data_IF_146546028536
#
_entry.id   IF_146546028536
#
_cell.length_a   1.000
_cell.length_b   1.000
_cell.length_c   1.000
_cell.angle_alpha   90.00
_cell.angle_beta   90.00
_cell.angle_gamma   90.00
#
_symmetry.space_group_name_H-M   'P 1'
#
loop_
_entity.id
_entity.type
_entity.pdbx_description
1 polymer ?
#
# COMPACT_ATOMS: atom_id res chain seq x y z
N UNK A 1 29.35 -23.63 -30.92
CA UNK A 1 29.48 -22.95 -29.13
C UNK A 1 28.77 -21.44 -29.23
N UNK A 2 27.01 -21.85 -29.15
CA UNK A 2 26.67 -20.28 -29.47
C UNK A 2 25.86 -20.43 -27.86
N UNK A 3 26.92 -19.97 -27.03
CA UNK A 3 25.82 -19.43 -25.33
C UNK A 3 25.28 -18.15 -25.88
N UNK A 4 24.07 -17.98 -26.04
CA UNK A 4 23.55 -16.72 -26.10
C UNK A 4 21.98 -16.52 -26.00
N UNK A 5 21.42 -15.61 -25.28
CA UNK A 5 20.18 -15.55 -25.23
C UNK A 5 19.79 -16.13 -23.16
N UNK A 6 20.27 -14.83 -22.15
CA UNK A 6 19.68 -14.60 -21.08
C UNK A 6 18.97 -13.88 -21.41
N UNK A 7 17.89 -14.30 -21.36
CA UNK A 7 16.08 -13.32 -21.80
C UNK A 7 16.05 -13.15 -20.12
N UNK A 8 16.48 -11.70 -19.87
CA UNK A 8 16.16 -11.27 -18.62
C UNK A 8 14.54 -10.79 -18.21
N UNK A 9 14.07 -12.36 -17.98
CA UNK A 9 12.66 -12.00 -18.01
C UNK A 9 11.97 -11.03 -17.00
N UNK A 10 11.57 -10.36 -17.82
CA UNK A 10 10.73 -9.28 -17.40
C UNK A 10 9.52 -9.43 -16.69
N UNK A 11 9.85 -10.12 -15.68
CA UNK A 11 8.69 -10.21 -14.42
C UNK A 11 8.89 -9.21 -13.39
N UNK A 12 8.77 -8.10 -13.30
CA UNK A 12 8.43 -7.27 -12.62
C UNK A 12 7.25 -7.35 -11.77
N UNK A 13 7.63 -8.12 -10.62
CA UNK A 13 6.97 -8.47 -9.68
C UNK A 13 5.96 -6.89 -9.20
N UNK A 14 4.51 -7.03 -8.86
CA UNK A 14 3.72 -5.91 -8.78
C UNK A 14 4.23 -5.94 -7.51
N UNK A 15 5.43 -4.83 -7.47
CA UNK A 15 6.05 -4.32 -5.87
C UNK A 15 4.54 -3.45 -5.58
N UNK A 16 3.67 -3.72 -4.18
CA UNK A 16 3.05 -3.08 -4.08
C UNK A 16 3.17 -1.86 -3.87
N UNK A 17 2.48 -0.91 -4.67
CA UNK A 17 3.15 0.82 -4.90
C UNK A 17 2.04 1.28 -3.51
N UNK A 18 2.50 1.41 -2.67
CA UNK A 18 2.52 1.93 -1.55
C UNK A 18 1.91 3.22 -1.37
N UNK A 19 1.31 3.74 -1.30
CA UNK A 19 0.70 5.64 -1.36
C UNK A 19 0.97 6.14 -0.27
N UNK A 20 1.59 6.49 0.31
CA UNK A 20 1.87 7.72 1.86
C UNK A 20 -0.45 8.85 1.94
N UNK A 21 -0.13 8.10 3.15
CA UNK A 21 -1.44 8.63 3.73
C UNK A 21 -1.65 9.54 4.79
N UNK A 22 -2.16 9.95 5.30
CA UNK A 22 -2.97 10.68 6.75
C UNK A 22 -4.05 10.36 7.54
N UNK A 23 -3.90 9.26 8.82
CA UNK A 23 -5.21 8.77 9.17
C UNK A 23 -6.03 10.08 9.80
N UNK A 24 -7.12 9.81 9.29
CA UNK A 24 -8.26 11.19 9.71
C UNK A 24 -9.24 10.07 10.73
N UNK A 25 -9.10 8.97 10.39
CA UNK A 25 -10.51 8.16 11.49
C UNK A 25 -9.75 6.98 11.68
N UNK A 26 -10.00 6.02 12.97
CA UNK A 26 -9.54 5.02 13.53
C UNK A 26 -10.86 4.54 14.00
N UNK A 27 -11.04 3.18 13.76
CA UNK A 27 -11.96 2.55 13.88
C UNK A 27 -11.62 0.94 13.95
N UNK A 28 -10.85 0.59 15.22
CA UNK A 28 -10.56 -0.83 15.44
C UNK A 28 -9.18 -1.37 14.84
N UNK A 29 -9.98 -2.15 13.30
CA UNK A 29 -8.92 -2.40 12.72
C UNK A 29 -9.26 -1.47 11.34
N UNK A 30 -10.00 -0.76 11.01
CA UNK A 30 -10.31 -0.02 9.89
C UNK A 30 -9.76 1.52 10.24
N UNK A 31 -9.44 2.27 8.95
CA UNK A 31 -9.11 3.51 9.15
C UNK A 31 -8.88 4.24 8.10
N UNK A 32 -9.83 5.47 7.91
CA UNK A 32 -9.48 6.08 7.10
C UNK A 32 -8.39 7.22 6.71
N UNK A 33 -7.98 6.93 5.64
CA UNK A 33 -6.79 7.35 5.66
C UNK A 33 -6.86 8.69 4.20
N UNK A 34 -6.31 9.79 4.43
CA UNK A 34 -6.31 10.93 3.41
C UNK A 34 -5.16 10.68 2.28
N UNK A 35 -4.86 10.15 1.41
CA UNK A 35 -4.20 10.63 0.54
C UNK A 35 -3.99 11.92 -0.23
N UNK A 36 -2.62 11.96 -0.17
CA UNK A 36 -2.06 13.33 -1.22
C UNK A 36 -3.13 14.02 -2.29
N UNK A 37 -3.74 13.29 -2.81
CA UNK A 37 -4.87 13.78 -4.06
C UNK A 37 -6.14 14.00 -3.15
N UNK A 38 -6.07 14.28 -2.04
CA UNK A 38 -7.57 14.63 -1.04
C UNK A 38 -8.67 13.60 -1.18
N UNK A 39 -8.32 12.51 -1.62
CA UNK A 39 -9.23 11.46 -1.43
C UNK A 39 -9.38 10.69 -0.51
N UNK A 40 -10.10 10.02 0.43
CA UNK A 40 -10.13 9.22 1.47
C UNK A 40 -10.57 7.38 1.14
N UNK A 41 -9.49 6.97 1.36
CA UNK A 41 -10.15 5.52 1.74
C UNK A 41 -9.69 4.76 2.63
N UNK A 42 -10.99 3.61 2.38
CA UNK A 42 -10.82 3.04 3.85
C UNK A 42 -9.63 1.94 3.42
N UNK A 43 -8.68 2.00 4.48
CA UNK A 43 -7.95 0.76 5.11
C UNK A 43 -8.12 -0.14 5.97
N UNK A 44 -7.67 -1.25 6.08
CA UNK A 44 -7.60 -2.46 6.94
C UNK A 44 -6.21 -2.70 7.58
N UNK A 45 -5.83 -2.52 8.62
CA UNK A 45 -4.43 -3.10 9.16
C UNK A 45 -3.83 -4.60 8.41
N UNK A 46 -3.21 -4.88 8.02
CA UNK A 46 -2.84 -6.19 7.78
C UNK A 46 -1.48 -6.38 9.24
N UNK A 47 -1.55 -7.33 9.22
CA UNK A 47 -0.91 -8.36 10.18
C UNK A 47 -1.33 -7.41 11.96
N UNK A 48 0.03 -7.57 12.85
CA UNK A 48 -0.06 -6.92 14.11
C UNK A 48 0.73 -6.07 13.98
N UNK A 49 0.35 -4.66 13.34
CA UNK A 49 0.99 -3.44 13.86
C UNK A 49 0.46 -2.65 15.14
N UNK A 50 1.43 -1.91 15.18
CA UNK A 50 1.11 -0.66 16.35
C UNK A 50 0.16 -0.46 16.21
N UNK A 51 -0.33 0.43 17.38
CA UNK A 51 -1.64 1.00 17.93
C UNK A 51 -1.50 2.35 16.59
N UNK A 52 -2.49 2.54 15.88
CA UNK A 52 -2.22 2.98 14.78
C UNK A 52 -3.13 4.81 15.18
N UNK A 53 -3.68 5.39 15.34
CA UNK A 53 -3.99 6.36 15.52
C UNK A 53 -4.41 7.95 14.65
N UNK A 54 -5.42 8.65 14.88
CA UNK A 54 -5.58 9.53 13.57
C UNK A 54 -4.27 10.62 14.01
N UNK A 55 -4.25 11.33 12.59
CA UNK A 55 -2.76 12.42 12.39
C UNK A 55 -1.58 11.61 11.88
N UNK A 56 -1.85 10.36 12.18
CA UNK A 56 -0.41 8.97 11.97
C UNK A 56 -0.12 8.89 10.61
N UNK A 57 0.92 9.44 10.50
CA UNK A 57 1.42 9.29 8.66
C UNK A 57 1.27 7.50 8.15
N UNK A 58 0.85 7.02 7.31
CA UNK A 58 0.99 5.59 7.35
C UNK A 58 1.70 5.38 5.47
N UNK A 59 2.01 4.24 5.53
CA UNK A 59 1.77 3.92 3.93
C UNK A 59 1.29 2.31 3.90
N UNK A 60 -0.03 3.23 2.40
CA UNK A 60 -0.84 1.92 2.56
C UNK A 60 -0.77 1.65 0.99
N UNK A 61 -1.23 0.26 1.43
CA UNK A 61 -1.12 -0.48 -0.63
C UNK A 61 -2.64 -0.62 -0.85
N UNK A 62 -3.08 0.37 -2.05
CA UNK A 62 -4.01 0.36 -2.13
C UNK A 62 -4.45 -1.03 -3.26
N UNK A 63 -4.71 -2.19 -2.55
CA UNK A 63 -5.32 -3.21 -3.50
C UNK A 63 -6.45 -2.68 -4.56
N UNK A 64 -6.01 -2.73 -6.03
CA UNK A 64 -6.96 -2.41 -6.69
C UNK A 64 -7.69 -3.12 -7.62
N UNK A 65 -8.42 -3.71 -6.54
CA UNK A 65 -9.40 -4.85 -6.81
C UNK A 65 -11.27 -3.79 -7.13
N UNK A 66 -11.30 -3.79 -8.46
CA UNK A 66 -12.50 -3.33 -9.39
C UNK A 66 -13.56 -4.09 -8.86
#
# INVERSE_FOLDING_TARGET
>A
MSRGGRREDSSGADAPHTVSGLVTAAWRRHYAVRLADGRTIKCLLRGRGLGIACGDRVSVAPTADG
#
